data_IF_207836571605
#
_entry.id   IF_207836571605
#
_cell.length_a   1.000
_cell.length_b   1.000
_cell.length_c   1.000
_cell.angle_alpha   90.00
_cell.angle_beta   90.00
_cell.angle_gamma   90.00
#
_symmetry.space_group_name_H-M   'P 1'
#
loop_
_entity.id
_entity.type
_entity.pdbx_description
1 polymer ?
#
# COMPACT_ATOMS: atom_id res chain seq x y z
N UNK A 1 30.06 59.52 -31.28
CA UNK A 1 31.15 59.38 -30.47
C UNK A 1 30.71 57.98 -29.26
N UNK A 2 30.68 57.01 -29.46
CA UNK A 2 31.07 56.15 -28.50
C UNK A 2 30.43 56.07 -27.08
N UNK A 3 29.04 55.77 -26.63
CA UNK A 3 29.44 54.27 -25.52
C UNK A 3 28.12 54.38 -24.93
N UNK A 4 28.37 52.56 -25.12
CA UNK A 4 26.93 52.33 -24.41
C UNK A 4 27.42 51.72 -22.89
N UNK A 5 26.81 52.29 -21.89
CA UNK A 5 26.33 50.94 -20.71
C UNK A 5 25.18 50.62 -19.91
N UNK A 6 24.66 49.45 -19.86
CA UNK A 6 23.48 49.08 -19.67
C UNK A 6 23.33 49.66 -17.86
N UNK A 7 22.04 49.83 -17.47
CA UNK A 7 21.83 49.90 -16.43
C UNK A 7 20.56 49.40 -16.19
N UNK A 8 19.72 47.84 -15.95
CA UNK A 8 18.98 47.28 -15.91
C UNK A 8 18.99 47.06 -14.37
N UNK A 9 18.08 48.00 -13.77
CA UNK A 9 17.57 48.03 -12.28
C UNK A 9 16.47 47.63 -12.14
N UNK A 10 16.86 45.82 -11.78
CA UNK A 10 16.30 45.16 -10.94
C UNK A 10 15.09 44.87 -10.58
N UNK A 11 13.82 43.60 -11.18
CA UNK A 11 13.10 43.43 -10.78
C UNK A 11 12.40 42.98 -9.22
N UNK A 12 11.85 43.93 -8.86
CA UNK A 12 11.53 43.53 -7.54
C UNK A 12 10.28 42.45 -7.56
N UNK A 13 10.33 41.27 -7.24
CA UNK A 13 9.08 40.51 -7.10
C UNK A 13 9.64 40.19 -5.26
N UNK A 14 8.48 40.58 -4.83
CA UNK A 14 8.00 40.52 -3.31
C UNK A 14 7.79 39.37 -3.38
N UNK A 15 8.32 38.29 -2.74
CA UNK A 15 7.75 36.81 -2.83
C UNK A 15 7.36 37.13 -1.57
N UNK A 16 6.39 37.00 -1.03
CA UNK A 16 5.24 36.86 -0.02
C UNK A 16 5.88 35.27 0.67
N UNK A 17 6.59 35.06 1.33
CA UNK A 17 6.30 33.68 1.34
C UNK A 17 5.45 33.73 3.03
N UNK A 18 4.49 33.05 2.31
CA UNK A 18 3.34 32.17 3.62
C UNK A 18 3.84 31.06 4.38
N UNK A 19 4.39 31.78 5.67
CA UNK A 19 4.89 30.52 6.69
C UNK A 19 3.60 29.80 6.78
N UNK A 20 3.77 28.79 6.55
CA UNK A 20 2.80 27.54 6.58
C UNK A 20 3.19 27.35 8.42
N UNK A 21 3.03 27.71 9.48
CA UNK A 21 3.28 27.69 10.47
C UNK A 21 2.70 25.92 10.43
N UNK A 22 3.25 24.94 10.14
CA UNK A 22 3.25 23.74 10.70
C UNK A 22 3.62 24.13 12.48
N UNK A 23 2.00 23.82 13.15
CA UNK A 23 2.09 23.23 14.29
C UNK A 23 2.31 22.06 14.20
N UNK A 24 3.78 22.00 14.18
CA UNK A 24 4.29 20.33 14.87
C UNK A 24 3.32 20.37 16.64
N UNK A 25 2.20 19.71 16.11
CA UNK A 25 1.55 19.00 17.57
C UNK A 25 2.68 18.41 18.56
N UNK A 26 3.04 19.09 19.54
CA UNK A 26 3.98 18.52 20.38
C UNK A 26 2.19 17.45 20.86
N UNK A 27 2.11 16.68 20.55
CA UNK A 27 1.63 15.59 21.22
C UNK A 27 2.50 15.10 22.39
N UNK A 28 2.18 15.59 23.29
CA UNK A 28 2.51 15.14 24.74
C UNK A 28 1.08 13.60 25.14
N UNK A 29 2.07 12.62 23.88
CA UNK A 29 1.44 11.42 23.99
C UNK A 29 1.45 10.78 24.94
N UNK A 30 0.41 10.87 26.29
CA UNK A 30 0.58 9.93 27.17
C UNK A 30 0.84 8.38 27.02
N UNK A 31 1.43 8.09 28.18
CA UNK A 31 2.16 6.72 27.52
C UNK A 31 1.53 6.06 28.51
N UNK A 32 1.44 4.60 28.28
CA UNK A 32 0.76 4.18 29.80
C UNK A 32 1.84 2.64 29.60
N UNK A 33 2.11 1.82 30.77
CA UNK A 33 2.85 0.48 30.78
C UNK A 33 1.75 -0.59 30.84
N UNK A 34 2.32 -1.39 29.95
CA UNK A 34 1.25 -2.52 29.78
C UNK A 34 2.19 -3.54 29.76
N UNK A 35 1.55 -4.70 30.76
CA UNK A 35 2.12 -6.15 30.41
C UNK A 35 2.01 -6.92 29.19
N UNK A 36 3.25 -7.07 28.78
CA UNK A 36 2.56 -7.76 27.25
C UNK A 36 3.27 -8.84 27.65
N UNK A 37 2.12 -10.37 27.23
CA UNK A 37 2.48 -11.68 27.82
C UNK A 37 2.76 -12.67 26.73
N UNK A 38 3.58 -13.25 26.58
CA UNK A 38 4.27 -14.71 25.46
C UNK A 38 3.46 -16.31 25.82
N UNK A 39 2.03 -15.77 24.80
CA UNK A 39 1.45 -17.40 25.19
C UNK A 39 2.02 -18.67 24.23
N UNK A 40 3.58 -18.24 24.16
CA UNK A 40 3.81 -19.64 23.07
C UNK A 40 4.01 -20.60 24.45
N UNK A 41 4.41 -21.63 24.15
CA UNK A 41 4.54 -22.90 25.07
C UNK A 41 3.24 -22.84 25.96
N UNK A 42 3.92 -24.12 27.55
CA UNK A 42 3.16 -24.57 28.42
C UNK A 42 3.41 -23.30 29.36
N UNK A 43 1.83 -22.97 30.40
CA UNK A 43 2.28 -22.71 31.72
C UNK A 43 3.69 -22.66 32.47
N UNK A 44 4.20 -21.91 33.47
CA UNK A 44 3.90 -20.14 33.47
C UNK A 44 4.13 -19.58 32.80
N UNK A 45 3.74 -18.48 31.53
CA UNK A 45 4.05 -17.56 30.59
C UNK A 45 5.26 -16.57 31.14
N UNK A 46 6.03 -16.03 30.07
CA UNK A 46 6.48 -15.03 30.24
C UNK A 46 6.03 -13.60 29.55
N UNK A 47 6.08 -12.85 30.52
CA UNK A 47 5.48 -11.35 30.89
C UNK A 47 6.91 -10.46 30.56
N UNK A 48 6.53 -8.99 29.42
CA UNK A 48 7.61 -7.99 29.40
C UNK A 48 6.69 -6.79 29.23
N UNK A 49 7.74 -5.69 30.19
CA UNK A 49 6.68 -4.66 30.53
C UNK A 49 6.91 -3.46 29.29
N UNK A 50 5.98 -3.01 28.57
CA UNK A 50 5.88 -2.34 27.24
C UNK A 50 5.24 -0.89 27.42
N UNK A 51 6.22 0.26 26.87
CA UNK A 51 5.40 1.05 26.87
C UNK A 51 4.80 1.47 25.69
N UNK A 52 3.46 1.61 25.33
CA UNK A 52 2.13 2.29 24.44
C UNK A 52 2.17 3.44 24.73
N UNK A 53 1.80 4.33 23.69
CA UNK A 53 0.60 5.50 23.46
C UNK A 53 -0.46 5.38 23.74
N UNK A 54 -1.25 5.83 24.34
CA UNK A 54 -3.02 5.93 24.51
C UNK A 54 -3.35 6.98 23.96
N UNK A 55 -4.03 5.83 23.21
CA UNK A 55 -4.93 6.10 21.67
C UNK A 55 -6.18 7.07 21.94
N UNK A 56 -6.87 8.01 22.03
CA UNK A 56 -8.18 8.82 22.59
C UNK A 56 -9.34 7.62 21.30
N UNK A 57 -10.30 7.01 22.09
CA UNK A 57 -11.20 6.21 21.38
C UNK A 57 -11.84 6.78 20.84
N UNK A 58 -12.24 8.21 21.46
CA UNK A 58 -13.90 9.05 20.88
C UNK A 58 -12.85 9.93 19.67
N UNK A 59 -11.71 10.11 19.66
CA UNK A 59 -10.92 10.62 18.16
C UNK A 59 -10.89 9.90 17.01
N UNK A 60 -10.60 8.60 17.37
CA UNK A 60 -10.13 6.90 16.85
C UNK A 60 -11.12 7.03 15.39
N UNK A 61 -10.88 7.50 14.34
CA UNK A 61 -11.94 7.39 13.15
C UNK A 61 -10.98 5.88 12.32
N UNK A 62 -11.96 4.97 12.84
CA UNK A 62 -11.29 3.88 12.30
C UNK A 62 -11.52 3.61 10.62
N UNK A 63 -10.67 3.70 10.14
CA UNK A 63 -10.84 3.23 8.98
C UNK A 63 -11.26 1.42 8.34
N UNK A 64 -11.86 0.74 9.14
CA UNK A 64 -11.85 -0.43 8.62
C UNK A 64 -12.69 -0.90 7.33
N UNK A 65 -12.28 -0.41 6.25
CA UNK A 65 -12.67 -1.11 4.93
C UNK A 65 -12.86 -2.32 5.11
N UNK A 66 -14.33 -2.69 5.61
CA UNK A 66 -14.67 -4.01 5.51
C UNK A 66 -14.59 -4.30 4.05
N UNK A 67 -13.09 -5.27 3.26
CA UNK A 67 -13.74 -5.60 2.20
C UNK A 67 -14.21 -6.82 2.47
N UNK A 68 -15.57 -7.16 1.56
CA UNK A 68 -16.09 -8.45 1.22
C UNK A 68 -15.38 -9.00 1.08
N UNK A 69 -15.45 -10.45 1.57
CA UNK A 69 -14.63 -11.96 0.97
C UNK A 69 -15.48 -13.10 0.60
N UNK A 70 -15.10 -13.51 -0.34
CA UNK A 70 -15.62 -15.05 -1.01
C UNK A 70 -14.71 -16.01 -0.82
N UNK A 71 -15.21 -17.15 -0.39
CA UNK A 71 -14.61 -18.22 -0.36
C UNK A 71 -14.66 -19.19 -1.07
N UNK A 72 -13.03 -19.20 -2.32
CA UNK A 72 -12.90 -20.03 -3.72
C UNK A 72 -12.05 -21.32 -3.10
N UNK A 73 -12.36 -22.24 -3.72
CA UNK A 73 -11.29 -23.44 -4.42
C UNK A 73 -10.12 -23.10 -5.23
N UNK A 74 -9.09 -22.94 -4.96
CA UNK A 74 -8.05 -22.62 -5.62
C UNK A 74 -7.32 -24.12 -5.82
N UNK A 75 -6.62 -24.30 -7.15
CA UNK A 75 -5.98 -25.79 -7.52
C UNK A 75 -4.72 -25.14 -7.48
N UNK A 76 -3.63 -25.74 -6.97
CA UNK A 76 -2.69 -26.06 -6.86
C UNK A 76 -1.77 -26.56 -7.91
N UNK A 77 -1.50 -26.63 -8.66
CA UNK A 77 -1.21 -26.50 -10.57
C UNK A 77 0.37 -27.36 -10.67
N UNK A 78 0.84 -27.39 -9.80
CA UNK A 78 2.42 -28.12 -8.69
C UNK A 78 2.53 -29.25 -9.21
N UNK A 79 3.84 -29.94 -9.47
CA UNK A 79 3.94 -31.33 -9.85
C UNK A 79 3.23 -32.25 -10.69
N UNK A 80 3.15 -33.24 -10.45
CA UNK A 80 2.24 -34.84 -11.36
C UNK A 80 0.79 -34.34 -10.56
N UNK A 81 -0.57 -34.66 -11.76
CA UNK A 81 -1.65 -34.29 -11.61
C UNK A 81 -1.77 -36.26 -10.50
N UNK A 82 -2.99 -36.11 -9.39
CA UNK A 82 -3.68 -35.39 -9.20
C UNK A 82 -3.48 -33.96 -8.40
N UNK A 83 -4.19 -32.63 -8.40
CA UNK A 83 -3.84 -31.53 -7.97
C UNK A 83 -4.56 -31.35 -6.53
N UNK A 84 -3.76 -30.58 -5.57
CA UNK A 84 -4.49 -30.39 -4.46
C UNK A 84 -5.08 -29.29 -4.55
N UNK A 85 -6.19 -28.95 -4.08
CA UNK A 85 -7.61 -28.27 -3.72
C UNK A 85 -7.13 -27.72 -2.27
N UNK A 86 -7.09 -25.81 -2.10
CA UNK A 86 -7.19 -25.51 -0.93
C UNK A 86 -8.35 -24.49 -0.92
N UNK A 87 -9.24 -24.30 0.26
CA UNK A 87 -10.31 -22.89 0.47
C UNK A 87 -9.52 -21.58 0.88
N UNK A 88 -9.34 -20.94 -0.55
CA UNK A 88 -8.96 -19.46 -0.11
C UNK A 88 -10.17 -18.32 0.06
N UNK A 89 -9.81 -17.74 0.99
CA UNK A 89 -10.74 -16.14 1.41
C UNK A 89 -9.94 -15.23 0.13
N UNK A 90 -11.06 -14.54 -0.78
CA UNK A 90 -10.37 -13.89 -1.91
C UNK A 90 -11.58 -12.77 -1.72
N UNK A 91 -10.69 -11.09 -1.73
CA UNK A 91 -11.33 -9.80 -1.51
C UNK A 91 -12.34 -10.31 -3.06
N UNK A 92 -13.75 -9.36 -2.89
CA UNK A 92 -14.70 -8.93 -4.02
C UNK A 92 -14.19 -7.59 -3.99
N UNK A 93 -14.44 -7.30 -5.44
CA UNK A 93 -14.30 -6.01 -6.02
C UNK A 93 -15.33 -5.71 -7.14
N UNK A 94 -15.77 -4.66 -6.86
CA UNK A 94 -17.12 -4.38 -7.97
C UNK A 94 -16.10 -3.97 -9.48
N UNK A 95 -16.75 -4.52 -10.38
CA UNK A 95 -15.90 -3.90 -11.76
C UNK A 95 -16.20 -3.10 -11.56
N UNK A 96 -17.33 -1.96 -11.58
CA UNK A 96 -17.65 -1.18 -11.94
C UNK A 96 -16.56 -0.15 -11.26
N UNK A 97 -16.31 -0.39 -10.44
CA UNK A 97 -14.97 0.59 -9.09
C UNK A 97 -13.28 0.51 -10.00
N UNK A 98 -13.35 -0.45 -11.10
CA UNK A 98 -11.96 -0.66 -11.73
C UNK A 98 -12.04 0.35 -12.42
N UNK A 99 -10.80 1.14 -12.15
CA UNK A 99 -10.21 2.00 -13.57
C UNK A 99 -9.04 1.37 -14.03
N UNK A 100 -8.83 1.06 -15.63
CA UNK A 100 -8.53 -0.06 -16.37
C UNK A 100 -7.44 1.66 -16.63
N UNK A 101 -6.27 1.10 -15.92
CA UNK A 101 -5.14 2.61 -16.75
C UNK A 101 -4.51 1.38 -17.84
N UNK A 102 -4.51 2.29 -19.25
CA UNK A 102 -4.07 1.15 -20.31
C UNK A 102 -2.70 0.75 -20.07
N UNK A 103 -2.17 -0.42 -20.09
CA UNK A 103 -0.71 -1.02 -19.87
C UNK A 103 -0.45 -0.93 -21.41
N UNK A 104 0.89 0.03 -21.46
CA UNK A 104 1.15 -0.80 -22.69
C UNK A 104 1.96 -1.69 -23.18
N UNK A 105 1.47 -2.18 -24.47
CA UNK A 105 1.57 -3.72 -24.60
C UNK A 105 3.18 -3.88 -25.05
N UNK A 106 3.79 -4.25 -24.02
CA UNK A 106 5.05 -4.87 -24.38
C UNK A 106 4.72 -6.18 -25.38
N UNK A 107 5.82 -5.57 -26.43
CA UNK A 107 5.93 -5.84 -27.94
C UNK A 107 6.39 -7.89 -27.55
N UNK A 108 5.22 -9.08 -27.61
CA UNK A 108 5.36 -10.22 -27.26
C UNK A 108 5.57 -10.68 -29.02
N UNK A 109 6.27 -11.07 -29.31
CA UNK A 109 6.27 -11.68 -30.47
C UNK A 109 5.51 -12.89 -30.99
N UNK A 110 4.22 -12.84 -31.21
CA UNK A 110 3.72 -14.10 -31.71
C UNK A 110 4.58 -15.31 -32.24
N UNK A 111 4.91 -15.95 -31.89
CA UNK A 111 5.79 -17.09 -32.35
C UNK A 111 4.48 -17.44 -33.36
N UNK A 112 4.91 -18.13 -34.12
CA UNK A 112 3.73 -18.65 -35.34
C UNK A 112 3.43 -20.01 -34.76
N UNK A 113 2.39 -20.35 -34.46
CA UNK A 113 1.91 -22.09 -34.25
C UNK A 113 1.99 -22.17 -35.39
N UNK A 114 3.19 -23.46 -35.42
CA UNK A 114 3.32 -24.83 -36.23
C UNK A 114 2.24 -25.37 -36.74
N UNK A 115 1.79 -25.82 -37.63
CA UNK A 115 0.53 -26.33 -37.99
C UNK A 115 1.10 -28.10 -37.71
N UNK A 116 -0.37 -28.08 -37.10
CA UNK A 116 -0.22 -29.33 -36.76
C UNK A 116 -0.73 -30.58 -37.94
N UNK A 117 0.47 -30.83 -37.86
CA UNK A 117 0.18 -32.33 -39.16
C UNK A 117 -0.79 -33.64 -38.55
N UNK A 118 -1.77 -33.64 -39.58
CA UNK A 118 -2.76 -34.60 -39.34
C UNK A 118 -2.22 -35.45 -40.22
N UNK A 119 -1.98 -37.03 -39.51
CA UNK A 119 -1.57 -38.39 -40.13
C UNK A 119 -3.04 -38.30 -41.12
N UNK A 120 -3.47 -38.52 -42.62
CA UNK A 120 -4.50 -39.32 -43.02
C UNK A 120 -4.43 -40.64 -43.18
#
# INVERSE_FOLDING_TARGET
MLRFVFSSVIIGSLLMQSAIADTAASSDTEMVKVWKVDFSGRPPFKRELVELPVADVAALEVTNKVIETERVWTVDYSGKPPFKRKLQEIPVIDAASLEIEPVEESNIRKRPLGSFKRHR
#
